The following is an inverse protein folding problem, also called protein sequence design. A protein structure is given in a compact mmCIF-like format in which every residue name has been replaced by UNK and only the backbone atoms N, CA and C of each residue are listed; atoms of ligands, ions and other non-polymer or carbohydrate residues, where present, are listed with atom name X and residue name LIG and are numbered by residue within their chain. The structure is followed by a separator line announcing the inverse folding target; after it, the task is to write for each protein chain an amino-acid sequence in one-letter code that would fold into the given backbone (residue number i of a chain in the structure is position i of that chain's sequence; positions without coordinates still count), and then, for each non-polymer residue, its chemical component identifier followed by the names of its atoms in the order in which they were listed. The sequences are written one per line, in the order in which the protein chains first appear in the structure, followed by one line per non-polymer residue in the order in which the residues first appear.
data_IF_063122756667
#
_entry.id   IF_063122756667
#
_cell.length_a   1.000
_cell.length_b   1.000
_cell.length_c   1.000
_cell.angle_alpha   90.00
_cell.angle_beta   90.00
_cell.angle_gamma   90.00
#
_symmetry.space_group_name_H-M   'P 1'
#
loop_
_entity.id
_entity.type
_entity.pdbx_description
1 polymer ?
#
# COMPACT_ATOMS: atom_id res chain seq x y z
N UNK A 1 -0.88 11.12 -18.52
CA UNK A 1 0.64 10.60 -17.80
C UNK A 1 0.27 10.46 -16.35
N UNK A 2 -0.47 9.48 -16.16
CA UNK A 2 -0.84 9.13 -14.75
C UNK A 2 0.25 8.00 -13.97
N UNK A 3 1.47 9.42 -13.54
CA UNK A 3 2.71 9.24 -11.84
C UNK A 3 2.33 8.94 -10.73
N UNK A 4 0.98 8.83 -10.58
CA UNK A 4 0.77 8.18 -9.33
C UNK A 4 0.16 6.53 -9.47
N UNK A 5 1.00 5.92 -8.16
CA UNK A 5 0.04 5.22 -7.84
C UNK A 5 -1.48 5.04 -7.34
N UNK A 6 -2.26 5.25 -8.19
CA UNK A 6 -3.75 4.95 -7.62
C UNK A 6 -3.91 4.69 -6.29
N UNK A 7 -4.14 5.17 -5.77
CA UNK A 7 -4.29 4.90 -4.21
C UNK A 7 -5.95 4.96 -4.34
N UNK A 8 -6.96 3.78 -3.92
CA UNK A 8 -8.00 3.87 -4.32
C UNK A 8 -8.72 5.07 -2.88
N UNK A 9 -9.58 5.96 -3.59
CA UNK A 9 -9.39 6.79 -2.52
C UNK A 9 -10.72 6.61 -1.33
N UNK A 10 -11.26 5.77 -1.94
CA UNK A 10 -12.64 5.54 -1.34
C UNK A 10 -12.68 3.91 -0.12
N UNK A 11 -11.06 3.62 -0.37
CA UNK A 11 -11.23 2.38 0.19
C UNK A 11 -10.43 2.77 1.17
N UNK A 12 -10.43 1.68 2.16
CA UNK A 12 -9.39 2.29 3.69
C UNK A 12 -8.10 1.79 3.45
N UNK A 13 -6.57 1.99 4.36
CA UNK A 13 -5.80 1.16 4.19
C UNK A 13 -5.33 -0.04 4.26
N UNK A 14 -6.11 -0.93 4.78
CA UNK A 14 -6.62 -2.24 4.20
C UNK A 14 -7.10 -2.89 3.31
N UNK A 15 -7.78 -1.94 2.84
CA UNK A 15 -8.69 -2.61 1.52
C UNK A 15 -8.08 -2.30 0.56
N UNK A 16 -7.36 -1.04 0.51
CA UNK A 16 -6.50 -0.89 -0.77
C UNK A 16 -5.18 -1.97 -0.63
N UNK A 17 -4.59 -2.32 0.30
CA UNK A 17 -3.44 -3.47 0.29
C UNK A 17 -4.09 -4.66 -0.10
N UNK A 18 -5.20 -5.42 0.60
CA UNK A 18 -6.18 -6.71 0.38
C UNK A 18 -5.90 -6.50 -1.19
N UNK A 19 -7.24 -5.14 -1.60
CA UNK A 19 -6.96 -5.26 -3.28
C UNK A 19 -5.82 -5.24 -4.19
N UNK A 20 -4.83 -4.72 -4.02
CA UNK A 20 -3.03 -4.89 -4.46
C UNK A 20 -2.87 -6.96 -4.30
N UNK A 21 -2.72 -6.90 -3.15
CA UNK A 21 -2.69 -8.47 -3.01
C UNK A 21 -3.60 -9.34 -4.03
N UNK A 22 -4.96 -9.18 -3.58
CA UNK A 22 -5.77 -9.74 -5.16
C UNK A 22 -5.31 -9.44 -6.66
N UNK A 23 -5.42 -8.27 -6.74
CA UNK A 23 -4.76 -7.86 -8.55
C UNK A 23 -3.61 -8.21 -8.45
N UNK A 24 -2.71 -8.51 -7.85
CA UNK A 24 -1.22 -9.18 -7.79
C UNK A 24 -1.79 -10.65 -7.61
N UNK A 25 -2.48 -11.73 -7.82
CA UNK A 25 -2.78 -13.19 -7.43
C UNK A 25 -2.29 -13.50 -6.17
N UNK A 26 -1.83 -12.83 -4.99
CA UNK A 26 -1.43 -13.69 -4.02
C UNK A 26 -2.63 -14.49 -3.18
N UNK A 27 -2.15 -15.80 -2.88
CA UNK A 27 -3.15 -16.71 -2.45
C UNK A 27 -4.22 -16.25 -1.61
N UNK A 28 -5.73 -16.48 -1.34
CA UNK A 28 -6.70 -16.13 -1.07
C UNK A 28 -6.60 -16.25 1.07
N UNK A 29 -5.99 -17.47 0.89
CA UNK A 29 -5.37 -17.99 2.53
C UNK A 29 -4.23 -17.01 3.19
N UNK A 30 -3.18 -16.40 2.34
CA UNK A 30 -2.06 -15.33 2.31
C UNK A 30 -2.05 -14.34 2.49
N UNK A 31 -3.72 -13.64 2.10
CA UNK A 31 -3.57 -12.17 1.95
C UNK A 31 -3.85 -11.69 3.47
N UNK A 32 -4.64 -12.24 4.18
CA UNK A 32 -4.85 -11.70 5.60
C UNK A 32 -3.31 -11.12 6.25
N UNK A 33 -2.54 -12.36 5.90
CA UNK A 33 -1.33 -12.30 6.71
C UNK A 33 0.04 -11.66 6.22
N UNK A 34 -0.29 -11.44 4.94
CA UNK A 34 0.42 -10.50 3.94
C UNK A 34 0.03 -9.33 4.75
N UNK A 35 -1.47 -9.30 4.59
CA UNK A 35 -1.55 -7.62 4.73
C UNK A 35 -1.24 -6.55 6.14
N UNK A 36 -1.47 -7.90 7.10
CA UNK A 36 -1.16 -7.76 8.46
C UNK A 36 0.43 -7.03 8.26
N UNK A 37 1.63 -8.15 7.93
CA UNK A 37 2.88 -8.14 7.71
C UNK A 37 3.50 -6.79 6.81
N UNK A 38 2.49 -6.22 6.00
CA UNK A 38 2.92 -4.76 5.20
C UNK A 38 2.37 -3.74 6.11
N UNK A 39 1.14 -3.77 6.67
CA UNK A 39 1.02 -3.00 7.84
C UNK A 39 1.82 -2.71 8.58
N UNK A 40 2.43 -3.53 9.27
CA UNK A 40 3.01 -3.58 10.67
C UNK A 40 4.50 -2.95 9.72
N UNK A 41 5.10 -3.81 9.13
CA UNK A 41 6.41 -3.05 8.18
C UNK A 41 6.46 -1.79 7.85
N UNK A 42 5.67 -1.26 7.70
CA UNK A 42 5.39 0.47 6.62
C UNK A 42 4.94 1.52 8.02
N UNK A 43 4.81 0.73 9.12
CA UNK A 43 4.11 1.48 10.02
C UNK A 43 2.72 1.89 10.17
N UNK A 44 1.68 1.64 9.26
CA UNK A 44 0.34 2.02 9.23
C UNK A 44 -0.75 1.17 9.71
N UNK A 45 -0.56 0.24 10.58
CA UNK A 45 -1.32 -0.91 11.54
C UNK A 45 -2.12 0.70 12.35
N UNK A 46 -1.97 1.14 12.76
CA UNK A 46 -3.09 2.44 13.70
C UNK A 46 -3.14 2.64 12.81
N UNK A 47 -3.38 3.06 11.26
CA UNK A 47 -4.37 3.81 10.00
C UNK A 47 -5.15 2.62 9.71
N UNK A 48 -5.35 1.65 9.75
CA UNK A 48 -5.83 0.59 8.52
C UNK A 48 -7.33 0.79 8.35
N UNK A 49 -8.24 1.34 9.09
CA UNK A 49 -9.59 1.53 9.04
C UNK A 49 -9.36 2.79 8.57
N UNK A 50 -8.39 3.80 8.14
CA UNK A 50 -7.94 5.28 7.61
C UNK A 50 -8.72 5.46 6.06
N UNK A 51 -9.39 6.25 5.63
CA UNK A 51 -9.40 6.48 3.88
C UNK A 51 -7.58 7.35 3.95
N UNK A 52 -7.33 7.30 2.52
CA UNK A 52 -5.46 7.40 2.43
C UNK A 52 -6.37 9.07 2.26
N UNK A 53 -7.17 9.67 1.70
CA UNK A 53 -6.94 11.20 1.93
C UNK A 53 -6.87 12.28 3.32
N UNK A 54 -7.48 11.27 4.64
CA UNK A 54 -7.00 11.41 5.93
C UNK A 54 -5.76 11.08 6.33
N UNK A 55 -4.67 10.66 5.86
CA UNK A 55 -3.13 10.37 6.23
C UNK A 55 -2.73 11.98 5.05
N UNK A 56 -1.79 11.90 6.58
CA UNK A 56 -0.44 13.00 5.78
C UNK A 56 0.16 12.20 5.21
N UNK A 57 0.95 13.10 4.31
CA UNK A 57 1.63 13.57 3.40
C UNK A 57 2.43 11.77 2.74
N UNK A 58 3.10 11.81 4.08
CA UNK A 58 4.48 10.91 4.40
C UNK A 58 3.87 9.85 4.70
N UNK A 59 2.61 9.24 5.19
CA UNK A 59 2.21 8.05 5.18
C UNK A 59 1.05 7.51 4.25
N UNK A 60 0.36 8.57 3.48
CA UNK A 60 0.17 7.85 1.78
C UNK A 60 1.11 7.79 1.27
N UNK A 61 2.64 8.25 1.04
CA UNK A 61 3.66 7.85 0.63
C UNK A 61 4.07 6.67 1.02
N UNK A 62 3.98 6.25 2.18
CA UNK A 62 4.65 4.97 2.54
C UNK A 62 3.28 3.95 2.20
N UNK A 63 2.09 4.24 2.13
CA UNK A 63 0.94 3.35 1.89
C UNK A 63 0.93 3.23 0.30
N UNK A 64 1.76 4.14 -0.69
CA UNK A 64 1.74 4.13 -1.95
C UNK A 64 2.85 2.67 -2.39
N UNK A 65 3.58 2.91 -1.54
CA UNK A 65 5.00 1.57 -1.28
C UNK A 65 4.56 1.00 -0.63
N UNK A 66 3.67 0.56 0.38
CA UNK A 66 3.50 -0.69 1.14
C UNK A 66 2.34 -1.80 0.20
N UNK A 67 1.63 -0.56 -0.75
CA UNK A 67 0.82 -1.12 -1.83
C UNK A 67 1.63 -2.15 -2.90
N UNK A 68 2.82 -1.37 -3.15
CA UNK A 68 3.66 -1.75 -4.24
C UNK A 68 4.63 -3.12 -3.72
N UNK A 69 4.50 -3.31 -2.24
CA UNK A 69 5.24 -4.78 -1.84
C UNK A 69 4.44 -5.19 -1.12
N UNK A 70 3.30 -4.87 -1.37
CA UNK A 70 2.53 -6.35 -0.61
C UNK A 70 2.68 -7.98 -1.03
N UNK A 71 2.97 -7.50 -2.68
CA UNK A 71 3.06 -9.30 -3.12
C UNK A 71 4.50 -9.79 -3.37
N UNK A 72 5.05 -8.71 -2.96
CA UNK A 72 6.48 -10.13 -2.65
C UNK A 72 7.43 -9.23 -3.66
N UNK A 73 7.69 -8.43 -4.61
CA UNK A 73 7.77 -8.42 -6.05
C UNK A 73 9.57 -8.80 -5.80
N UNK A 74 10.54 -9.72 -6.48
CA UNK A 74 11.74 -9.77 -6.66
C UNK A 74 12.67 -8.32 -7.04
N UNK A 75 11.77 -7.56 -6.95
CA UNK A 75 12.50 -5.93 -7.72
C UNK A 75 11.49 -5.21 -7.72
N UNK A 76 11.80 -4.14 -6.92
CA UNK A 76 11.23 -2.68 -6.53
C UNK A 76 12.09 -1.79 -7.80
N UNK A 77 11.17 -1.25 -8.47
CA UNK A 77 11.75 -0.34 -9.50
C UNK A 77 11.01 1.21 -9.25
N UNK A 78 11.21 2.55 -8.36
CA UNK A 78 10.89 4.01 -8.02
C UNK A 78 11.52 4.68 -8.72
N UNK A 79 10.98 5.24 -9.34
CA UNK A 79 11.48 6.46 -10.22
C UNK A 79 10.82 7.99 -9.45
N UNK A 80 12.05 8.54 -8.83
CA UNK A 80 12.27 9.87 -7.81
C UNK A 80 11.47 9.19 -6.91
N UNK A 81 12.04 8.56 -5.74
CA UNK A 81 11.22 8.29 -4.64
C UNK A 81 10.74 9.37 -3.66
N UNK A 82 11.71 10.41 -3.56
CA UNK A 82 12.25 11.61 -2.94
C UNK A 82 12.09 12.93 -2.89
N UNK A 83 11.35 12.62 -4.56
CA UNK A 83 11.01 14.18 -5.13
C UNK A 83 9.87 14.92 -4.84
N UNK A 84 8.87 14.30 -3.29
CA UNK A 84 8.00 15.17 -2.70
C UNK A 84 7.89 15.46 -1.57
N UNK A 85 8.70 15.85 -0.94
CA UNK A 85 9.31 17.01 0.33
C UNK A 85 8.87 18.31 0.06
#
# INVERSE_FOLDING_TARGET
MSQTFSLYAELTVGQNLELHARLFRVPELEIGGRVEATLHRFGLAADRDALPDKLPLGLRQRLSLAVAMVHQPELLILDEPTSGV
#
